data_IF_470137367958
#
_entry.id   IF_470137367958
#
_cell.length_a   1.000
_cell.length_b   1.000
_cell.length_c   1.000
_cell.angle_alpha   90.00
_cell.angle_beta   90.00
_cell.angle_gamma   90.00
#
_symmetry.space_group_name_H-M   'P 1'
#
loop_
_entity.id
_entity.type
_entity.pdbx_description
1 polymer ?
#
# COMPACT_ATOMS: atom_id res chain seq x y z
N UNK A 1 -11.03 -41.91 -24.57
CA UNK A 1 -10.14 -41.60 -25.40
C UNK A 1 -8.98 -40.38 -24.93
N UNK A 2 -7.38 -39.92 -24.91
CA UNK A 2 -6.88 -39.90 -24.33
C UNK A 2 -6.51 -38.63 -25.04
N UNK A 3 -5.87 -37.61 -24.41
CA UNK A 3 -4.61 -36.85 -24.56
C UNK A 3 -4.82 -35.72 -23.90
N UNK A 4 -3.88 -35.33 -22.97
CA UNK A 4 -2.21 -34.74 -23.11
C UNK A 4 -2.37 -33.43 -23.65
N UNK A 5 -2.04 -32.08 -22.79
CA UNK A 5 -0.61 -32.22 -21.68
C UNK A 5 0.84 -31.70 -23.09
N UNK A 6 0.46 -30.09 -22.75
CA UNK A 6 2.03 -29.86 -23.22
C UNK A 6 2.53 -28.40 -22.03
N UNK A 7 3.37 -28.67 -21.45
CA UNK A 7 4.09 -27.73 -20.82
C UNK A 7 5.19 -27.20 -21.99
N UNK A 8 5.58 -25.98 -21.95
CA UNK A 8 6.52 -25.34 -22.69
C UNK A 8 7.84 -23.87 -22.49
N UNK A 9 8.97 -25.04 -21.97
CA UNK A 9 10.34 -23.84 -21.58
C UNK A 9 10.28 -23.05 -21.66
N UNK A 10 11.06 -22.05 -20.70
CA UNK A 10 11.52 -20.67 -20.93
C UNK A 10 12.83 -21.21 -21.33
N UNK A 11 13.59 -20.84 -22.18
CA UNK A 11 15.27 -20.60 -22.54
C UNK A 11 16.08 -19.40 -21.60
N UNK A 12 16.75 -19.74 -20.44
CA UNK A 12 17.86 -19.12 -20.30
C UNK A 12 19.16 -18.81 -20.66
N UNK A 13 19.60 -17.76 -20.69
CA UNK A 13 20.80 -16.83 -21.62
C UNK A 13 21.43 -16.20 -20.49
N UNK A 14 22.33 -17.01 -19.67
CA UNK A 14 23.73 -17.02 -20.20
C UNK A 14 24.73 -15.51 -20.38
N UNK A 15 25.24 -15.93 -19.08
CA UNK A 15 26.77 -14.80 -18.69
C UNK A 15 27.78 -14.97 -19.84
N UNK A 16 28.36 -13.71 -20.08
CA UNK A 16 29.42 -13.83 -20.30
C UNK A 16 30.35 -12.57 -19.95
N UNK A 17 31.42 -12.94 -19.13
CA UNK A 17 32.48 -12.50 -18.50
C UNK A 17 33.07 -11.90 -19.67
N UNK A 18 34.51 -10.75 -19.60
CA UNK A 18 35.02 -10.43 -20.36
C UNK A 18 35.79 -9.11 -19.92
N UNK A 19 37.24 -8.48 -20.06
CA UNK A 19 38.39 -8.67 -19.76
C UNK A 19 38.77 -7.70 -19.32
N UNK A 20 39.69 -7.53 -17.91
CA UNK A 20 40.46 -6.72 -17.26
C UNK A 20 41.64 -6.31 -17.87
N UNK A 21 41.98 -5.33 -18.42
CA UNK A 21 43.29 -4.70 -18.71
C UNK A 21 43.16 -3.35 -19.35
N UNK A 22 44.06 -2.46 -18.80
CA UNK A 22 45.31 -1.53 -18.90
C UNK A 22 45.58 -0.40 -18.16
N UNK A 23 46.67 -0.44 -17.40
CA UNK A 23 47.44 0.74 -16.92
C UNK A 23 48.53 0.86 -17.57
N UNK A 24 49.60 2.13 -17.56
CA UNK A 24 50.52 2.34 -16.76
C UNK A 24 50.50 3.47 -16.26
N UNK A 25 51.51 3.74 -14.79
CA UNK A 25 52.33 4.21 -14.60
C UNK A 25 53.16 5.41 -15.23
N UNK A 26 53.49 6.42 -13.98
CA UNK A 26 54.69 7.02 -14.46
C UNK A 26 55.17 7.79 -13.33
N UNK A 27 56.35 7.80 -12.29
CA UNK A 27 56.61 7.71 -11.41
C UNK A 27 57.25 9.30 -10.80
N UNK A 28 57.98 9.18 -9.90
CA UNK A 28 58.88 10.16 -9.49
C UNK A 28 58.39 11.64 -8.82
N UNK A 29 58.52 12.54 -7.93
CA UNK A 29 60.62 12.21 -7.50
C UNK A 29 60.75 13.27 -6.51
N UNK A 30 61.10 12.63 -5.28
CA UNK A 30 61.54 13.73 -3.95
C UNK A 30 62.55 14.42 -4.38
N UNK A 31 62.17 15.71 -3.61
CA UNK A 31 63.90 16.32 -2.69
C UNK A 31 62.54 18.01 -2.18
N UNK A 32 63.08 17.66 -0.57
CA UNK A 32 64.08 18.88 0.03
C UNK A 32 63.65 19.11 1.52
N UNK A 33 64.70 18.60 2.48
CA UNK A 33 65.62 19.36 3.23
C UNK A 33 65.00 19.59 4.51
N UNK A 34 64.95 19.60 5.46
CA UNK A 34 65.41 19.36 6.79
C UNK A 34 65.33 20.86 7.66
N UNK A 35 64.33 20.96 8.42
CA UNK A 35 64.83 22.32 10.18
C UNK A 35 65.22 23.32 9.88
N UNK A 36 65.12 23.75 11.55
CA UNK A 36 63.91 23.54 12.50
C UNK A 36 63.34 24.49 13.17
N UNK A 37 62.64 24.54 14.45
CA UNK A 37 61.96 25.34 15.16
C UNK A 37 61.45 26.38 15.03
N UNK A 38 60.05 26.82 15.57
CA UNK A 38 59.26 27.87 16.10
C UNK A 38 58.23 27.34 16.73
N UNK A 39 58.49 27.42 18.16
CA UNK A 39 56.95 27.12 19.29
C UNK A 39 56.16 28.13 18.60
N UNK A 40 54.48 27.29 18.92
CA UNK A 40 53.38 27.73 19.21
C UNK A 40 52.60 26.87 19.49
N UNK A 41 52.19 26.66 20.91
CA UNK A 41 50.90 26.93 21.82
C UNK A 41 49.95 26.42 20.93
N UNK A 42 49.56 25.02 20.67
CA UNK A 42 48.43 24.91 20.20
C UNK A 42 47.38 24.54 21.55
N UNK A 43 46.72 25.76 21.86
CA UNK A 43 45.63 25.53 22.15
C UNK A 43 44.35 23.80 22.12
N UNK A 44 44.56 23.07 23.04
CA UNK A 44 43.65 21.94 23.14
C UNK A 44 42.16 22.60 22.62
N UNK A 45 41.39 23.02 21.77
CA UNK A 45 39.90 23.06 21.90
C UNK A 45 39.61 21.57 21.56
N UNK A 46 39.21 21.04 22.53
CA UNK A 46 37.89 20.05 22.42
C UNK A 46 36.54 20.40 22.22
N UNK A 47 36.59 21.04 20.83
CA UNK A 47 35.03 21.10 19.96
C UNK A 47 34.74 19.34 20.34
N UNK A 48 33.90 19.54 21.95
CA UNK A 48 32.83 18.47 21.57
C UNK A 48 31.34 18.93 20.40
N UNK A 49 31.70 18.54 19.49
CA UNK A 49 30.60 18.51 18.29
C UNK A 49 29.22 17.40 19.13
N UNK A 50 28.72 17.79 19.82
CA UNK A 50 27.35 17.68 20.33
C UNK A 50 26.74 16.96 18.73
N UNK A 51 26.93 15.93 19.00
CA UNK A 51 26.23 15.10 17.53
C UNK A 51 24.43 15.15 18.15
N UNK A 52 24.34 16.52 17.50
CA UNK A 52 22.48 16.43 18.02
C UNK A 52 21.85 15.19 16.83
N UNK A 53 22.04 14.29 17.58
CA UNK A 53 21.20 13.01 16.82
C UNK A 53 19.27 13.70 17.11
N UNK A 54 18.83 13.75 16.26
CA UNK A 54 17.38 14.25 16.51
C UNK A 54 16.91 12.81 17.23
N UNK A 55 16.36 13.03 17.92
CA UNK A 55 15.45 12.02 18.86
C UNK A 55 14.47 11.54 17.77
N UNK A 56 14.68 10.48 17.41
CA UNK A 56 13.46 9.41 16.84
C UNK A 56 12.34 9.30 17.63
N UNK A 57 11.26 10.75 16.99
CA UNK A 57 10.56 10.91 17.43
C UNK A 57 9.66 9.27 17.57
N UNK A 58 9.31 9.01 18.71
CA UNK A 58 8.42 8.23 19.04
C UNK A 58 7.21 8.33 18.44
N UNK A 59 6.63 7.19 17.98
CA UNK A 59 5.40 7.85 17.26
C UNK A 59 4.32 7.30 18.53
N UNK A 60 3.53 8.00 18.57
CA UNK A 60 2.09 9.01 19.31
C UNK A 60 1.62 7.39 19.97
N UNK A 61 1.47 6.81 21.08
CA UNK A 61 0.99 5.75 21.59
C UNK A 61 -0.80 5.16 20.58
N UNK A 62 -0.95 4.37 19.83
CA UNK A 62 -2.08 4.89 19.68
C UNK A 62 -2.94 4.63 20.73
N UNK A 63 -4.80 5.19 20.12
CA UNK A 63 -5.76 5.12 21.54
C UNK A 63 -6.18 3.66 21.77
N UNK A 64 -6.54 3.70 23.10
CA UNK A 64 -6.88 2.42 23.54
C UNK A 64 -7.71 1.88 22.85
N UNK A 65 -7.45 0.39 22.34
CA UNK A 65 -8.07 -0.39 21.69
C UNK A 65 -8.30 -0.79 20.38
N UNK A 66 -7.10 0.33 20.26
CA UNK A 66 -6.30 0.29 18.86
C UNK A 66 -5.03 -0.34 18.48
N UNK A 67 -4.57 -1.11 17.68
CA UNK A 67 -3.47 -1.94 17.15
C UNK A 67 -3.17 -1.60 15.54
N UNK A 68 -1.63 -1.56 15.71
CA UNK A 68 -1.26 -1.86 14.17
C UNK A 68 -1.23 -3.52 14.16
N UNK A 69 -1.92 -4.16 12.90
CA UNK A 69 -2.21 -5.10 12.68
C UNK A 69 -1.57 -6.05 12.21
N UNK A 70 -0.29 -5.45 11.37
CA UNK A 70 1.57 -6.50 11.37
C UNK A 70 1.94 -7.03 13.02
N UNK A 71 1.24 -6.25 14.03
CA UNK A 71 1.92 -7.02 15.30
C UNK A 71 0.85 -8.19 15.72
N UNK A 72 -0.55 -8.47 14.88
CA UNK A 72 -1.41 -9.40 15.27
C UNK A 72 -1.52 -9.99 13.94
N UNK A 73 -1.01 -10.21 12.75
CA UNK A 73 -1.61 -10.74 11.28
C UNK A 73 -0.11 -10.73 10.52
N UNK A 74 0.58 -12.15 10.49
CA UNK A 74 1.28 -12.48 9.98
C UNK A 74 1.26 -13.01 8.29
N UNK A 75 2.03 -12.15 7.42
CA UNK A 75 2.02 -12.32 6.12
C UNK A 75 0.38 -11.65 5.80
N UNK A 76 0.27 -10.42 5.84
CA UNK A 76 -0.91 -9.85 5.80
C UNK A 76 -0.22 -8.57 4.59
N UNK A 77 -0.14 -8.60 3.38
CA UNK A 77 0.09 -7.56 2.66
C UNK A 77 -0.34 -5.98 2.78
N UNK A 78 0.17 -5.24 2.83
CA UNK A 78 -0.30 -3.99 2.89
C UNK A 78 0.19 -2.58 1.86
N UNK A 79 -1.08 -2.42 1.52
CA UNK A 79 -0.78 -1.16 0.52
C UNK A 79 -1.45 0.11 1.02
N UNK A 80 -1.28 0.65 1.98
CA UNK A 80 -1.90 1.99 2.23
C UNK A 80 -2.09 2.91 1.17
N UNK A 81 -2.73 2.58 0.63
CA UNK A 81 -3.57 3.82 -0.90
C UNK A 81 -3.25 5.19 -0.52
N UNK A 82 -3.61 5.88 0.14
CA UNK A 82 -3.83 7.18 0.82
C UNK A 82 -2.36 7.29 1.13
N UNK A 83 -1.58 6.83 1.42
CA UNK A 83 -0.15 7.27 1.89
C UNK A 83 0.59 7.14 0.61
N UNK A 84 0.23 6.91 -0.19
CA UNK A 84 1.02 6.77 -1.70
C UNK A 84 0.35 8.14 -2.59
N UNK A 85 0.18 8.09 -3.53
CA UNK A 85 0.18 8.97 -4.94
C UNK A 85 -0.81 8.02 -5.87
N UNK A 86 -0.68 6.86 -5.08
CA UNK A 86 -1.57 6.10 -6.38
C UNK A 86 -3.38 5.64 -5.74
N UNK A 87 -3.62 6.72 -5.29
CA UNK A 87 -5.24 7.15 -5.15
C UNK A 87 -5.73 7.84 -5.76
N UNK A 88 -7.06 8.21 -5.81
CA UNK A 88 -8.40 8.90 -6.52
C UNK A 88 -7.67 10.82 -6.57
N UNK A 89 -7.05 11.12 -5.36
CA UNK A 89 -7.03 12.42 -5.15
C UNK A 89 -5.51 12.58 -6.25
N UNK A 90 -4.72 11.33 -6.05
CA UNK A 90 -3.62 11.98 -7.17
C UNK A 90 -2.37 12.17 -5.99
N UNK A 91 -2.68 12.53 -4.46
CA UNK A 91 -1.28 12.65 -4.20
C UNK A 91 -1.55 11.96 -2.46
N UNK A 92 -0.68 12.48 -1.73
CA UNK A 92 -0.43 11.63 -0.08
C UNK A 92 -1.81 12.29 0.86
N UNK A 93 -2.45 11.60 1.45
CA UNK A 93 -3.50 12.26 2.30
C UNK A 93 -3.59 12.77 3.45
N UNK A 94 -4.14 13.53 3.57
CA UNK A 94 -3.78 14.29 5.57
C UNK A 94 -4.26 13.30 6.27
N UNK A 95 -3.15 13.10 7.50
CA UNK A 95 -3.39 12.15 8.61
C UNK A 95 -2.93 10.44 8.08
N UNK A 96 -2.28 10.42 6.87
CA UNK A 96 -1.87 8.95 6.63
C UNK A 96 0.26 9.63 6.55
N UNK A 97 0.12 8.90 7.40
CA UNK A 97 2.07 9.06 8.11
C UNK A 97 2.71 7.94 7.70
N UNK A 98 1.92 7.09 7.44
CA UNK A 98 2.66 5.80 6.82
C UNK A 98 2.04 4.76 6.88
N UNK A 99 2.84 3.41 5.95
CA UNK A 99 2.33 2.66 5.33
C UNK A 99 1.94 1.55 6.39
N UNK A 100 1.69 1.70 7.06
CA UNK A 100 0.47 1.04 8.37
C UNK A 100 -1.21 0.74 8.41
N UNK A 101 -0.98 -0.05 8.19
CA UNK A 101 -2.75 -0.78 8.93
C UNK A 101 -2.92 -0.41 10.41
N UNK A 102 -3.89 0.05 10.38
CA UNK A 102 -4.39 0.15 12.23
C UNK A 102 -5.79 -0.27 12.49
N UNK A 103 -6.39 -0.78 13.36
CA UNK A 103 -7.80 -1.49 12.98
C UNK A 103 -8.13 -0.83 14.73
N UNK A 104 -9.52 -1.55 15.39
CA UNK A 104 -9.39 -2.32 16.22
C UNK A 104 -9.04 -3.44 16.92
N UNK A 105 -8.77 -3.87 17.55
CA UNK A 105 -8.46 -5.15 18.20
C UNK A 105 -9.45 -6.02 17.93
N UNK A 106 -10.73 -5.99 18.12
CA UNK A 106 -11.81 -6.82 17.37
C UNK A 106 -11.65 -7.01 16.13
N UNK A 107 -11.35 -5.94 15.38
CA UNK A 107 -11.20 -6.12 13.67
C UNK A 107 -10.35 -6.69 13.37
N UNK A 108 -9.14 -6.14 14.43
CA UNK A 108 -7.81 -7.12 13.72
C UNK A 108 -7.71 -8.73 13.88
N UNK A 109 -8.30 -8.79 15.41
CA UNK A 109 -8.52 -10.52 14.79
C UNK A 109 -9.72 -11.11 14.18
N UNK A 110 -10.50 -10.05 13.70
CA UNK A 110 -11.22 -10.56 13.16
C UNK A 110 -10.90 -11.08 11.51
N UNK A 111 -10.35 -10.23 11.34
CA UNK A 111 -8.96 -10.17 10.11
C UNK A 111 -8.15 -11.39 10.22
N UNK A 112 -7.34 -11.69 11.12
CA UNK A 112 -6.65 -12.43 11.41
C UNK A 112 -7.26 -13.74 10.90
N UNK A 113 -8.22 -14.27 11.14
CA UNK A 113 -9.06 -15.13 11.29
C UNK A 113 -9.70 -15.36 9.81
N UNK A 114 -9.78 -14.29 9.18
CA UNK A 114 -9.39 -14.54 7.43
C UNK A 114 -8.73 -14.86 6.67
N UNK A 115 -7.63 -14.55 7.17
CA UNK A 115 -5.97 -14.49 6.41
C UNK A 115 -5.82 -15.84 7.15
N UNK A 116 -6.18 -16.36 8.16
CA UNK A 116 -5.93 -18.17 8.73
C UNK A 116 -6.42 -18.85 7.58
N UNK A 117 -8.12 -18.03 7.19
CA UNK A 117 -9.13 -19.35 6.84
C UNK A 117 -8.49 -19.23 5.88
N UNK A 118 -7.55 -18.27 4.54
CA UNK A 118 -7.33 -18.05 2.94
C UNK A 118 -6.25 -19.11 3.01
N UNK A 119 -5.07 -19.16 4.22
CA UNK A 119 -3.61 -19.99 3.87
C UNK A 119 -3.97 -21.17 3.15
N UNK A 120 -5.13 -22.30 3.27
CA UNK A 120 -5.06 -23.30 2.86
C UNK A 120 -5.31 -23.93 1.13
N UNK A 121 -5.70 -22.62 0.70
CA UNK A 121 -6.04 -22.35 -0.36
C UNK A 121 -5.11 -21.47 -1.05
N UNK A 122 -3.70 -21.60 -0.27
CA UNK A 122 -2.86 -20.46 -1.14
C UNK A 122 -2.76 -19.16 -1.53
N UNK A 123 -3.99 -18.76 -0.46
CA UNK A 123 -4.53 -17.09 -0.88
C UNK A 123 -3.91 -16.67 0.43
N UNK A 124 -3.95 -14.74 0.53
CA UNK A 124 -3.77 -14.26 1.65
C UNK A 124 -4.79 -13.04 1.29
N UNK A 125 -4.30 -11.90 2.55
CA UNK A 125 -4.82 -10.83 1.80
C UNK A 125 -4.19 -9.80 1.98
N UNK A 126 -4.45 -8.83 0.94
CA UNK A 126 -4.16 -7.68 0.95
C UNK A 126 -4.79 -6.38 1.56
N UNK A 127 -4.42 -4.70 2.21
CA UNK A 127 -5.25 -4.45 2.72
C UNK A 127 -4.91 -2.73 1.85
N UNK A 128 -6.03 -2.74 1.68
CA UNK A 128 -5.57 -0.86 0.99
C UNK A 128 -5.82 0.51 1.96
N UNK A 129 -6.80 0.57 2.77
CA UNK A 129 -7.45 1.41 3.78
C UNK A 129 -7.80 0.27 5.21
N UNK A 130 -7.17 1.56 6.24
CA UNK A 130 -8.20 0.74 7.45
C UNK A 130 -8.29 1.83 8.62
N UNK A 131 -7.96 2.56 9.37
CA UNK A 131 -8.28 3.35 10.04
C UNK A 131 -8.25 4.66 9.67
N UNK A 132 -9.00 5.44 9.16
CA UNK A 132 -9.27 7.04 8.35
C UNK A 132 -9.38 8.09 9.42
N UNK A 133 -7.84 8.81 9.33
CA UNK A 133 -8.55 10.07 10.59
C UNK A 133 -9.53 11.05 9.84
N UNK A 134 -10.64 12.00 10.98
CA UNK A 134 -10.89 12.66 10.45
C UNK A 134 -10.53 13.77 9.20
N UNK A 135 -9.46 14.10 9.52
CA UNK A 135 -8.13 15.12 8.42
C UNK A 135 -8.02 14.46 6.88
N UNK A 136 -7.95 13.13 6.63
CA UNK A 136 -8.12 12.30 5.27
C UNK A 136 -9.61 12.62 4.76
N UNK A 137 -10.65 12.52 5.80
CA UNK A 137 -12.18 12.95 5.10
C UNK A 137 -12.42 14.25 4.43
N UNK A 138 -11.67 15.37 5.89
CA UNK A 138 -11.86 16.14 5.23
C UNK A 138 -10.98 16.94 3.91
N UNK A 139 -9.66 16.35 3.52
CA UNK A 139 -9.04 16.18 2.45
C UNK A 139 -9.88 15.98 1.55
N UNK A 140 -10.45 14.74 1.52
CA UNK A 140 -11.45 14.41 0.45
C UNK A 140 -12.30 15.40 -0.01
N UNK A 141 -12.96 16.02 1.09
CA UNK A 141 -14.07 16.70 1.03
C UNK A 141 -13.20 18.32 0.20
N UNK A 142 -11.85 18.88 0.24
CA UNK A 142 -11.71 20.04 -0.25
C UNK A 142 -11.06 19.34 -1.64
N UNK A 143 -10.61 18.37 -2.09
CA UNK A 143 -10.69 17.91 -3.30
C UNK A 143 -11.55 17.23 -4.20
N UNK A 144 -12.83 17.30 -3.72
CA UNK A 144 -13.75 16.70 -4.82
C UNK A 144 -14.95 18.54 -4.80
N UNK A 145 -14.54 19.45 -4.01
CA UNK A 145 -14.62 20.95 -4.21
C UNK A 145 -14.11 21.64 -5.63
N UNK A 146 -12.99 21.08 -5.13
CA UNK A 146 -11.91 21.80 -6.14
C UNK A 146 -12.12 21.74 -7.32
N UNK A 147 -11.47 22.76 -8.73
CA UNK A 147 -11.82 22.05 -9.70
C UNK A 147 -11.11 20.88 -10.23
N UNK A 148 -12.05 20.72 -11.11
CA UNK A 148 -11.57 18.87 -11.98
C UNK A 148 -9.94 19.48 -12.64
N UNK A 149 -9.04 18.53 -12.46
CA UNK A 149 -8.08 18.64 -13.26
C UNK A 149 -7.43 18.00 -14.08
N UNK A 150 -8.44 16.50 -14.22
CA UNK A 150 -8.61 15.33 -15.27
C UNK A 150 -7.61 14.18 -14.78
N UNK A 151 -6.80 14.58 -13.89
CA UNK A 151 -5.46 14.06 -13.44
C UNK A 151 -5.81 12.13 -13.22
N UNK A 152 -6.92 12.02 -12.43
CA UNK A 152 -7.04 11.17 -11.83
C UNK A 152 -8.26 10.52 -12.47
N UNK A 153 -9.11 10.97 -13.13
CA UNK A 153 -10.81 11.00 -13.53
C UNK A 153 -10.73 9.62 -14.45
N UNK A 154 -9.94 9.52 -15.82
CA UNK A 154 -9.78 7.96 -16.53
C UNK A 154 -9.88 6.79 -15.65
N UNK A 155 -9.04 7.08 -14.82
CA UNK A 155 -8.32 5.99 -14.03
C UNK A 155 -9.57 5.25 -12.32
N UNK A 156 -9.95 6.49 -12.21
CA UNK A 156 -10.96 6.41 -10.74
C UNK A 156 -12.24 6.77 -11.00
N UNK A 157 -12.71 7.34 -12.24
CA UNK A 157 -14.02 8.07 -12.11
C UNK A 157 -14.23 8.49 -13.51
N UNK A 158 -14.36 7.18 -14.77
CA UNK A 158 -14.31 7.66 -15.98
C UNK A 158 -16.04 8.17 -16.36
N UNK A 159 -16.94 8.16 -16.25
CA UNK A 159 -18.18 7.97 -16.33
C UNK A 159 -18.86 9.25 -15.03
N UNK A 160 -17.91 9.66 -14.02
CA UNK A 160 -18.71 10.03 -13.01
C UNK A 160 -18.17 11.65 -12.98
N UNK A 161 -18.74 12.73 -12.73
CA UNK A 161 -18.37 14.29 -12.09
C UNK A 161 -18.20 14.01 -10.76
N UNK A 162 -17.14 15.04 -11.03
CA UNK A 162 -16.24 14.94 -9.29
C UNK A 162 -16.81 15.56 -8.18
N UNK A 163 -17.90 16.52 -8.79
CA UNK A 163 -19.27 17.24 -8.14
C UNK A 163 -19.89 15.87 -7.14
N UNK A 164 -20.40 15.16 -7.85
CA UNK A 164 -21.30 13.96 -8.02
C UNK A 164 -20.82 12.80 -6.88
N UNK A 165 -19.71 12.42 -6.52
CA UNK A 165 -18.73 11.85 -6.13
C UNK A 165 -19.23 11.54 -4.72
N UNK A 166 -19.63 12.67 -3.94
CA UNK A 166 -20.28 13.15 -2.89
C UNK A 166 -21.58 12.34 -1.90
N UNK A 167 -22.45 13.14 -3.03
CA UNK A 167 -23.68 12.93 -3.55
C UNK A 167 -24.13 11.56 -3.41
N UNK A 168 -23.51 10.67 -4.31
CA UNK A 168 -23.63 9.10 -4.42
C UNK A 168 -23.08 8.44 -3.39
N UNK A 169 -22.47 8.92 -2.01
CA UNK A 169 -22.48 8.60 -1.33
C UNK A 169 -20.73 7.45 -1.19
N UNK A 170 -20.48 7.95 -2.00
CA UNK A 170 -18.84 6.99 -2.67
C UNK A 170 -17.74 7.86 -0.95
N UNK A 171 -18.08 9.19 -0.47
CA UNK A 171 -17.59 9.91 0.25
C UNK A 171 -18.08 10.02 1.03
N UNK A 172 -18.29 10.12 2.32
CA UNK A 172 -19.11 10.02 3.27
C UNK A 172 -18.54 11.08 4.89
N UNK A 173 -19.36 12.08 5.10
CA UNK A 173 -18.77 12.99 6.40
C UNK A 173 -18.38 12.42 7.56
N UNK A 174 -19.10 11.22 7.83
CA UNK A 174 -18.86 10.64 8.49
C UNK A 174 -17.95 8.92 8.11
N UNK A 175 -17.29 8.61 7.87
CA UNK A 175 -16.86 7.54 7.63
C UNK A 175 -16.51 6.13 8.04
N UNK A 176 -17.05 5.37 7.84
CA UNK A 176 -17.07 4.00 8.89
C UNK A 176 -15.70 3.74 9.28
N UNK A 177 -14.66 3.66 8.26
CA UNK A 177 -12.96 3.81 9.00
C UNK A 177 -12.72 4.67 9.83
N UNK A 178 -13.18 5.69 10.01
CA UNK A 178 -12.46 6.46 11.28
C UNK A 178 -13.33 5.77 12.60
N UNK A 179 -13.79 4.85 12.47
CA UNK A 179 -14.36 4.24 13.73
C UNK A 179 -13.49 2.89 13.98
N UNK A 180 -12.37 2.65 13.04
CA UNK A 180 -11.53 1.74 13.29
C UNK A 180 -11.61 0.19 13.11
N UNK A 181 -12.93 -0.25 12.74
CA UNK A 181 -13.38 -1.31 12.42
C UNK A 181 -13.93 -1.44 10.92
N UNK A 182 -13.71 -0.79 10.21
CA UNK A 182 -13.87 -0.31 8.84
C UNK A 182 -12.31 -1.37 8.07
N UNK A 183 -12.29 -2.20 6.29
CA UNK A 183 -11.05 -2.16 5.89
C UNK A 183 -11.10 -2.48 4.37
N UNK A 184 -10.74 -1.99 3.75
CA UNK A 184 -10.74 -1.84 2.21
C UNK A 184 -9.76 -2.95 1.72
N UNK A 185 -9.93 -4.02 1.16
CA UNK A 185 -9.30 -5.61 1.05
C UNK A 185 -9.49 -6.22 -0.09
N UNK A 186 -8.34 -6.87 -0.20
CA UNK A 186 -8.57 -7.58 -1.71
C UNK A 186 -7.79 -8.91 -1.85
N UNK A 187 -7.79 -10.07 -2.22
CA UNK A 187 -7.37 -11.30 -1.90
C UNK A 187 -6.09 -11.24 -2.48
N UNK A 188 -5.14 -12.13 -2.55
CA UNK A 188 -3.95 -12.18 -2.80
C UNK A 188 -3.31 -13.68 -3.20
N UNK A 189 -2.49 -14.01 -3.99
CA UNK A 189 -2.22 -15.16 -4.61
C UNK A 189 -3.14 -16.08 -5.80
N UNK A 190 -2.58 -16.70 -6.40
CA UNK A 190 -2.61 -17.41 -7.21
C UNK A 190 -2.34 -16.96 -8.11
N UNK A 191 -2.36 -17.39 -9.87
CA UNK A 191 -2.14 -17.34 -11.11
C UNK A 191 -2.99 -16.22 -11.65
N UNK A 192 -2.98 -15.21 -11.08
CA UNK A 192 -3.75 -14.38 -12.31
C UNK A 192 -3.57 -12.69 -11.57
N UNK A 193 -3.30 -11.59 -12.45
CA UNK A 193 -3.12 -10.55 -11.60
C UNK A 193 -4.22 -9.48 -12.46
N UNK A 194 -4.61 -8.74 -11.83
CA UNK A 194 -6.03 -7.81 -12.61
C UNK A 194 -5.73 -6.96 -13.28
N UNK A 195 -6.41 -6.11 -13.44
CA UNK A 195 -6.59 -4.47 -14.35
C UNK A 195 -5.49 -3.65 -13.69
N UNK A 196 -4.94 -3.78 -12.32
CA UNK A 196 -5.14 -2.97 -11.60
C UNK A 196 -3.62 -3.81 -11.51
N UNK A 197 -2.09 -3.36 -11.39
CA UNK A 197 -0.81 -4.53 -11.50
C UNK A 197 -0.67 -4.27 -9.93
N UNK A 198 -1.49 -3.64 -9.12
CA UNK A 198 -1.12 -3.79 -7.58
C UNK A 198 -1.85 -4.27 -6.80
N UNK A 199 -3.29 -4.92 -7.65
CA UNK A 199 -4.56 -5.48 -6.67
C UNK A 199 -3.96 -7.27 -7.71
N UNK A 200 -4.27 -7.54 -6.13
CA UNK A 200 -3.70 -9.46 -6.25
C UNK A 200 -4.31 -9.82 -7.12
N UNK A 201 -5.94 -11.07 -6.42
CA UNK A 201 -6.31 -11.52 -7.56
C UNK A 201 -7.35 -10.29 -8.33
N UNK A 202 -7.59 -10.78 -9.93
CA UNK A 202 -8.40 -9.87 -10.32
C UNK A 202 -9.56 -10.05 -10.31
N UNK A 203 -10.12 -8.92 -9.35
CA UNK A 203 -11.67 -8.23 -9.21
C UNK A 203 -12.70 -7.72 -10.05
N UNK A 204 -12.15 -7.47 -10.80
CA UNK A 204 -12.35 -6.88 -12.72
C UNK A 204 -12.71 -5.36 -12.24
N UNK A 205 -12.45 -4.78 -11.86
CA UNK A 205 -11.91 -2.99 -11.09
C UNK A 205 -11.34 -3.24 -10.57
N UNK A 206 -10.27 -1.56 -10.44
CA UNK A 206 -9.22 -1.18 -9.49
C UNK A 206 -9.89 -1.07 -8.33
N UNK A 207 -9.14 -1.28 -7.12
CA UNK A 207 -9.88 -0.22 -5.60
C UNK A 207 -9.96 1.29 -5.72
N UNK A 208 -10.75 1.98 -5.87
CA UNK A 208 -11.43 3.15 -5.76
C UNK A 208 -11.70 3.45 -6.63
N UNK A 209 -11.97 2.41 -8.01
CA UNK A 209 -13.06 2.83 -9.13
C UNK A 209 -14.40 3.16 -8.47
N UNK A 210 -14.63 4.65 -8.55
CA UNK A 210 -16.43 5.07 -8.25
C UNK A 210 -16.55 4.80 -9.59
N UNK A 211 -17.71 3.62 -9.59
CA UNK A 211 -18.11 3.43 -11.24
C UNK A 211 -19.44 2.27 -10.66
N UNK A 212 -20.42 1.93 -11.09
CA UNK A 212 -21.27 0.95 -11.20
C UNK A 212 -20.10 -0.59 -11.03
N UNK A 213 -19.33 -0.64 -11.99
CA UNK A 213 -18.49 -1.78 -12.33
C UNK A 213 -17.96 -2.22 -11.10
N UNK A 214 -17.49 -1.47 -9.93
CA UNK A 214 -17.31 -1.79 -8.41
C UNK A 214 -18.22 -2.76 -7.58
N UNK A 215 -19.44 -2.56 -7.88
CA UNK A 215 -20.61 -2.80 -7.47
C UNK A 215 -20.41 -4.46 -7.19
N UNK A 216 -20.76 -4.82 -5.78
CA UNK A 216 -20.55 -6.69 -6.16
C UNK A 216 -21.63 -7.43 -6.53
N UNK A 217 -22.99 -6.83 -7.07
CA UNK A 217 -23.71 -7.21 -7.89
C UNK A 217 -24.01 -6.66 -9.45
N UNK A 218 -22.46 -6.14 -9.83
CA UNK A 218 -22.42 -5.77 -11.05
C UNK A 218 -22.48 -6.71 -12.43
N UNK A 219 -23.29 -6.90 -13.23
CA UNK A 219 -23.57 -7.94 -14.46
C UNK A 219 -22.11 -7.98 -15.25
N UNK A 220 -21.43 -7.09 -15.42
CA UNK A 220 -20.71 -7.10 -16.60
C UNK A 220 -19.14 -7.90 -16.21
N UNK A 221 -19.68 -8.92 -15.22
CA UNK A 221 -18.04 -9.08 -14.27
C UNK A 221 -17.84 -10.76 -15.40
N UNK A 222 -16.57 -11.08 -15.77
CA UNK A 222 -16.11 -12.82 -16.17
C UNK A 222 -16.65 -13.13 -14.93
N UNK A 223 -16.69 -14.46 -15.31
CA UNK A 223 -17.34 -16.10 -14.53
C UNK A 223 -16.17 -15.64 -13.09
N UNK A 224 -14.99 -15.41 -13.51
CA UNK A 224 -13.72 -15.67 -12.61
C UNK A 224 -13.57 -14.42 -11.44
N UNK A 225 -14.07 -13.04 -12.05
CA UNK A 225 -14.07 -11.93 -11.16
C UNK A 225 -15.07 -12.39 -10.54
N UNK A 226 -16.25 -12.34 -10.95
CA UNK A 226 -17.71 -12.57 -10.04
C UNK A 226 -17.20 -13.78 -8.63
N UNK A 227 -16.12 -15.19 -9.04
CA UNK A 227 -16.04 -15.69 -8.22
C UNK A 227 -15.16 -15.49 -7.29
N UNK A 228 -14.25 -14.96 -7.64
CA UNK A 228 -13.37 -13.65 -6.53
C UNK A 228 -13.80 -12.98 -5.83
N UNK A 229 -14.53 -11.81 -6.03
CA UNK A 229 -15.49 -11.60 -5.17
C UNK A 229 -16.78 -11.84 -4.29
N UNK A 230 -17.10 -13.16 -4.70
CA UNK A 230 -17.68 -13.85 -3.94
C UNK A 230 -17.21 -14.28 -2.73
N UNK A 231 -15.94 -15.28 -3.30
CA UNK A 231 -14.78 -15.84 -2.50
C UNK A 231 -14.38 -14.46 -1.09
N UNK A 232 -13.68 -13.52 -1.63
CA UNK A 232 -13.69 -12.01 -0.40
C UNK A 232 -14.96 -11.96 0.11
N UNK A 233 -15.74 -12.13 -0.37
CA UNK A 233 -17.33 -11.79 0.42
C UNK A 233 -18.11 -12.61 1.63
N UNK A 234 -17.91 -14.00 1.08
CA UNK A 234 -18.43 -15.29 2.03
C UNK A 234 -17.57 -15.39 3.29
N UNK A 235 -16.55 -15.45 2.65
CA UNK A 235 -15.06 -15.26 3.60
C UNK A 235 -14.47 -13.95 4.94
N UNK A 236 -15.12 -13.32 4.31
CA UNK A 236 -15.17 -12.20 4.99
C UNK A 236 -16.33 -11.74 5.97
N UNK A 237 -18.50 -12.36 5.50
CA UNK A 237 -19.30 -12.55 6.15
C UNK A 237 -19.18 -13.49 7.23
N UNK A 238 -18.32 -14.43 6.59
CA UNK A 238 -17.77 -15.79 8.13
C UNK A 238 -17.48 -15.25 9.23
N UNK A 239 -16.59 -14.17 9.12
CA UNK A 239 -15.55 -13.77 10.25
C UNK A 239 -16.33 -12.33 10.91
N UNK A 240 -17.82 -12.06 10.66
CA UNK A 240 -18.43 -11.22 11.41
C UNK A 240 -18.64 -9.88 10.40
N UNK A 241 -17.96 -9.89 9.31
CA UNK A 241 -17.91 -8.35 8.40
C UNK A 241 -18.84 -8.10 7.41
N UNK A 242 -19.41 -7.46 7.38
CA UNK A 242 -20.82 -6.57 6.45
C UNK A 242 -20.27 -6.17 5.05
N UNK A 243 -20.39 -6.66 4.25
CA UNK A 243 -20.31 -5.86 3.47
C UNK A 243 -20.76 -4.28 2.81
N UNK A 244 -19.97 -2.92 1.64
CA UNK A 244 -20.74 -2.43 1.66
C UNK A 244 -21.11 -2.79 0.31
N UNK A 245 -22.21 -2.19 -0.42
CA UNK A 245 -23.44 -2.65 -1.60
C UNK A 245 -22.75 -2.43 -2.76
N UNK A 246 -21.73 -0.99 -3.05
CA UNK A 246 -21.26 -0.22 -3.79
C UNK A 246 -19.82 -0.57 -4.14
N UNK A 247 -19.23 -0.82 -3.23
CA UNK A 247 -17.51 -1.12 -3.48
C UNK A 247 -17.74 -2.58 -2.45
N UNK A 248 -16.92 -3.38 -3.93
CA UNK A 248 -16.81 -5.12 -3.72
C UNK A 248 -15.51 -5.24 -2.57
N UNK A 249 -14.49 -4.03 -2.12
CA UNK A 249 -13.49 -3.65 -1.50
C UNK A 249 -14.01 -4.05 0.18
N UNK A 250 -15.02 -3.36 0.43
CA UNK A 250 -15.43 -2.38 1.39
C UNK A 250 -15.82 -3.10 2.50
N UNK A 251 -15.53 -3.64 3.59
CA UNK A 251 -16.20 -4.34 4.80
C UNK A 251 -16.20 -3.27 5.54
N UNK A 252 -16.97 -3.72 7.51
CA UNK A 252 -17.08 -3.24 8.40
C UNK A 252 -17.53 -4.51 9.08
N UNK A 253 -16.97 -4.78 10.76
CA UNK A 253 -17.83 -5.29 11.88
C UNK A 253 -18.14 -4.27 12.48
#
# INVERSE_FOLDING_TARGET
>A
MKMKGLIRLVPRVMDTSFDNRRQPMDSDGNHHRRNPACAALRLLVCCAVLINCPATGSAEPLPAGFVHVDTMIDGLAVDMRYFTTGNFVGERIDGYEGSRCILTEPAARALGAVQEKLRPLGLGLKVFDCYRPQRAVDHFARWAKAPETGATKAAFYPGVDKSDLFVQGCIVAQSSHSRGSAVDVTLMGGSSGGPDPDTGVDMGTRFDLFDRASWPDYGGLSFQQRANRLLLRLIMEKHGFLPYPKEWWHFRL
#
